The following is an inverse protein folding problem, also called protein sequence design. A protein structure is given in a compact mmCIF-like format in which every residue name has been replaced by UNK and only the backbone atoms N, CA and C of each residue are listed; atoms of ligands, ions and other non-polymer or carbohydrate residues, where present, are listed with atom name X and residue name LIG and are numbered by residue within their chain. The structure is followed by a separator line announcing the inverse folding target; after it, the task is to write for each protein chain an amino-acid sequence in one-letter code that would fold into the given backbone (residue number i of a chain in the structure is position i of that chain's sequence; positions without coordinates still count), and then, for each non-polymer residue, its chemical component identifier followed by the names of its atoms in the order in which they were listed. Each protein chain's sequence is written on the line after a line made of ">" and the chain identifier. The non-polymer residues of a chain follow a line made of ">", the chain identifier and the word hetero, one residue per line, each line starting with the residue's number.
data_IF_738017315520
#
_entry.id   IF_738017315520
#
_cell.length_a   1.000
_cell.length_b   1.000
_cell.length_c   1.000
_cell.angle_alpha   90.00
_cell.angle_beta   90.00
_cell.angle_gamma   90.00
#
_symmetry.space_group_name_H-M   'P 1'
#
loop_
_entity.id
_entity.type
_entity.pdbx_description
1 polymer ?
#
# COMPACT_ATOMS: atom_id res chain seq x y z
N UNK A 1 -39.47 11.09 26.31
CA UNK A 1 -38.44 11.19 26.24
C UNK A 1 -37.29 10.38 25.21
N UNK A 2 -36.91 11.23 24.55
CA UNK A 2 -35.58 11.42 24.49
C UNK A 2 -34.58 10.48 23.48
N UNK A 3 -34.42 11.05 22.38
CA UNK A 3 -33.35 10.54 20.87
C UNK A 3 -32.58 9.87 21.17
N UNK A 4 -31.52 8.94 20.71
CA UNK A 4 -30.09 8.39 20.22
C UNK A 4 -30.26 7.79 19.10
N UNK A 5 -29.99 8.47 17.56
CA UNK A 5 -28.79 8.65 17.24
C UNK A 5 -28.33 7.18 16.93
N UNK A 6 -28.09 6.87 15.40
CA UNK A 6 -26.86 6.43 14.93
C UNK A 6 -26.23 5.05 15.07
N UNK A 7 -26.07 3.99 14.12
CA UNK A 7 -24.77 3.90 12.90
C UNK A 7 -25.36 3.01 12.17
N UNK A 8 -25.26 3.52 11.08
CA UNK A 8 -24.45 3.23 9.78
C UNK A 8 -24.46 2.02 8.98
N UNK A 9 -25.16 1.14 7.96
CA UNK A 9 -25.19 2.16 6.64
C UNK A 9 -23.27 2.34 5.92
N UNK A 10 -23.22 1.00 5.18
CA UNK A 10 -22.57 0.79 4.15
C UNK A 10 -22.08 -0.44 3.62
N UNK A 11 -22.44 -1.12 2.94
CA UNK A 11 -22.43 -0.55 1.30
C UNK A 11 -22.76 -1.58 0.35
N UNK A 12 -23.96 -1.35 -0.18
CA UNK A 12 -24.59 -2.32 -1.55
C UNK A 12 -24.27 -0.90 -2.45
N UNK A 13 -22.92 -1.20 -3.41
CA UNK A 13 -23.33 -0.40 -4.64
C UNK A 13 -21.97 -1.38 -5.54
N UNK A 14 -22.24 -2.23 -5.71
CA UNK A 14 -21.86 -3.23 -6.67
C UNK A 14 -23.35 -3.10 -7.84
N UNK A 15 -22.79 -2.52 -9.07
CA UNK A 15 -23.64 -2.77 -9.94
C UNK A 15 -25.01 -1.81 -9.77
N UNK A 16 -24.51 -0.51 -11.04
CA UNK A 16 -25.82 -0.17 -11.90
C UNK A 16 -24.88 0.99 -12.39
N UNK A 17 -24.64 1.16 -13.76
CA UNK A 17 -24.54 2.37 -14.75
C UNK A 17 -23.74 2.43 -15.18
N UNK A 18 -23.74 1.59 -16.41
CA UNK A 18 -22.87 2.15 -17.75
C UNK A 18 -23.64 3.24 -18.04
N UNK A 19 -22.48 4.78 -18.15
CA UNK A 19 -22.85 5.68 -18.84
C UNK A 19 -21.87 6.17 -19.01
N UNK A 20 -22.12 5.94 -20.70
CA UNK A 20 -20.51 6.67 -21.46
C UNK A 20 -21.08 8.06 -21.07
N UNK A 21 -19.78 8.97 -20.37
CA UNK A 21 -20.29 10.19 -20.48
C UNK A 21 -18.65 10.91 -21.36
N UNK A 22 -18.72 11.17 -21.85
CA UNK A 22 -16.80 11.80 -22.71
C UNK A 22 -17.42 12.92 -22.23
N UNK A 23 -16.73 13.83 -21.15
CA UNK A 23 -16.43 15.06 -20.58
C UNK A 23 -14.83 14.98 -20.80
N UNK A 24 -14.16 15.56 -22.00
CA UNK A 24 -12.98 15.96 -22.40
C UNK A 24 -13.17 17.11 -21.21
N UNK A 25 -12.54 17.40 -20.47
CA UNK A 25 -12.04 18.78 -19.47
C UNK A 25 -10.51 18.38 -19.06
N UNK A 26 -9.89 18.92 -19.94
CA UNK A 26 -8.93 20.29 -20.22
C UNK A 26 -7.72 19.76 -19.20
N UNK A 27 -6.86 19.49 -19.59
CA UNK A 27 -5.22 19.82 -19.14
C UNK A 27 -4.92 20.00 -17.66
N UNK A 28 -4.93 19.29 -16.85
CA UNK A 28 -3.43 19.42 -15.84
C UNK A 28 -2.45 18.62 -16.80
N UNK A 29 -1.53 19.67 -16.79
CA UNK A 29 -0.27 19.42 -17.01
C UNK A 29 0.71 18.42 -16.40
N UNK A 30 1.75 17.75 -17.32
CA UNK A 30 2.74 16.86 -16.91
C UNK A 30 3.49 17.49 -16.53
N UNK A 31 2.65 18.07 -14.78
CA UNK A 31 3.82 18.06 -13.73
C UNK A 31 4.39 17.14 -13.21
N UNK A 32 5.80 17.25 -13.16
CA UNK A 32 6.80 16.77 -12.58
C UNK A 32 6.53 16.76 -10.74
N UNK A 33 6.48 15.82 -10.56
CA UNK A 33 5.72 15.52 -8.57
C UNK A 33 7.24 15.52 -8.18
N UNK A 34 7.74 16.28 -7.32
CA UNK A 34 8.94 16.26 -6.58
C UNK A 34 8.28 14.76 -5.08
N UNK A 35 8.98 14.16 -5.07
CA UNK A 35 9.31 13.29 -4.15
C UNK A 35 9.92 13.77 -2.33
N UNK A 36 8.93 14.53 -2.20
CA UNK A 36 9.14 15.18 -1.03
C UNK A 36 8.67 13.90 0.19
N UNK A 37 9.79 13.37 0.49
CA UNK A 37 10.33 12.53 1.07
C UNK A 37 10.94 13.11 2.57
N UNK A 38 9.80 13.39 3.62
CA UNK A 38 10.16 14.45 4.46
C UNK A 38 10.53 13.85 5.41
N UNK A 39 10.48 12.63 5.87
CA UNK A 39 11.43 11.65 6.90
C UNK A 39 11.88 10.31 6.06
N UNK A 40 13.43 10.39 6.52
CA UNK A 40 13.51 8.77 6.44
C UNK A 40 13.53 7.61 6.76
N UNK A 41 13.15 6.54 6.80
CA UNK A 41 12.50 5.69 7.64
C UNK A 41 13.71 5.06 8.47
N UNK A 42 13.79 4.62 9.60
CA UNK A 42 14.50 3.67 10.34
C UNK A 42 14.99 2.64 9.85
N UNK A 43 13.96 1.75 9.55
CA UNK A 43 13.84 0.16 8.57
C UNK A 43 13.27 0.37 7.54
N UNK A 44 13.55 -0.85 6.44
CA UNK A 44 13.53 -1.10 5.34
C UNK A 44 12.88 -2.28 5.13
N UNK A 45 12.00 -3.24 4.78
CA UNK A 45 11.18 -4.55 4.74
C UNK A 45 11.10 -4.64 3.43
N UNK A 46 12.38 -6.06 2.71
CA UNK A 46 11.53 -5.99 1.12
C UNK A 46 11.33 -6.99 1.10
N UNK A 47 10.56 -7.47 0.41
CA UNK A 47 9.69 -8.37 -0.36
C UNK A 47 10.31 -8.89 -1.95
N UNK A 48 10.41 -10.14 -1.93
CA UNK A 48 10.47 -10.61 -3.15
C UNK A 48 9.53 -11.10 -4.08
N UNK A 49 9.16 -10.96 -4.79
CA UNK A 49 7.98 -11.31 -6.05
C UNK A 49 7.90 -13.06 -5.34
N UNK A 50 8.19 -13.65 -5.06
CA UNK A 50 8.03 -15.35 -4.75
C UNK A 50 7.33 -14.85 -3.08
N UNK A 51 7.71 -14.41 -2.39
CA UNK A 51 6.89 -13.82 -1.16
C UNK A 51 5.73 -13.32 -1.56
N UNK A 52 6.08 -12.59 -2.27
CA UNK A 52 4.50 -11.52 -2.54
C UNK A 52 3.43 -12.26 -3.02
N UNK A 53 4.05 -13.65 -4.21
CA UNK A 53 3.03 -15.05 -4.57
C UNK A 53 2.70 -15.52 -3.40
N UNK A 54 3.67 -15.76 -2.63
CA UNK A 54 3.08 -16.58 -1.77
C UNK A 54 2.19 -15.99 -0.49
N UNK A 55 2.53 -14.42 -0.50
CA UNK A 55 1.02 -13.48 0.47
C UNK A 55 0.41 -13.83 -0.39
N UNK A 56 -0.05 -13.17 -1.60
CA UNK A 56 -1.23 -13.62 -2.39
C UNK A 56 -2.12 -14.95 -2.21
N UNK A 57 -1.43 -15.83 -2.46
CA UNK A 57 -1.62 -17.08 -2.01
C UNK A 57 -2.53 -17.33 -0.53
N UNK A 58 -1.80 -17.15 0.25
CA UNK A 58 -2.50 -16.68 1.59
C UNK A 58 -3.47 -15.81 2.26
N UNK A 59 -3.35 -14.76 1.49
CA UNK A 59 -4.11 -13.98 1.56
C UNK A 59 -5.73 -14.15 0.50
N UNK A 60 -5.44 -14.99 -0.70
CA UNK A 60 -6.76 -15.66 -1.22
C UNK A 60 -7.41 -16.81 -0.08
N UNK A 61 -6.07 -18.09 0.11
CA UNK A 61 -7.08 -18.43 1.51
C UNK A 61 -7.70 -18.36 2.77
N UNK A 62 -7.22 -16.64 2.59
CA UNK A 62 -8.38 -16.13 4.05
C UNK A 62 -9.64 -15.37 3.54
N UNK A 63 -9.45 -14.70 2.23
CA UNK A 63 -10.39 -14.63 1.68
C UNK A 63 -11.40 -15.64 1.39
N UNK A 64 -10.76 -17.09 0.88
CA UNK A 64 -12.04 -18.24 0.68
C UNK A 64 -12.39 -18.76 2.14
N UNK A 65 -11.79 -18.33 3.16
CA UNK A 65 -11.98 -19.09 4.73
C UNK A 65 -13.01 -18.11 5.27
N UNK A 66 -13.03 -16.84 5.17
CA UNK A 66 -14.02 -15.78 5.18
C UNK A 66 -15.34 -15.98 5.11
N UNK A 67 -15.17 -16.21 3.87
CA UNK A 67 -16.61 -16.95 3.17
C UNK A 67 -17.31 -17.49 3.31
N UNK A 68 -16.69 -18.99 3.68
CA UNK A 68 -16.99 -20.35 3.93
C UNK A 68 -18.07 -20.24 5.62
N UNK A 69 -17.22 -19.29 6.18
CA UNK A 69 -17.30 -18.69 7.73
C UNK A 69 -18.65 -18.31 7.48
N UNK A 70 -18.94 -17.12 6.67
CA UNK A 70 -19.94 -15.84 6.74
C UNK A 70 -21.20 -16.99 6.53
N UNK A 71 -21.00 -18.07 5.33
CA UNK A 71 -22.25 -19.26 4.75
C UNK A 71 -22.59 -20.32 5.89
N UNK A 72 -21.40 -20.50 6.48
CA UNK A 72 -21.88 -21.91 7.67
C UNK A 72 -22.39 -21.41 9.11
N UNK A 73 -21.90 -20.31 9.39
CA UNK A 73 -22.44 -19.21 10.58
C UNK A 73 -23.00 -17.79 10.30
N UNK A 74 -24.26 -17.91 10.64
CA UNK A 74 -25.31 -16.72 10.89
C UNK A 74 -24.78 -16.40 12.12
N UNK A 75 -24.18 -16.61 13.11
CA UNK A 75 -23.61 -16.13 14.52
C UNK A 75 -22.39 -16.16 14.44
N UNK A 76 -21.83 -15.25 14.62
CA UNK A 76 -19.97 -15.43 14.47
C UNK A 76 -19.56 -15.75 15.74
N UNK A 77 -20.69 -15.75 17.13
CA UNK A 77 -20.25 -16.49 18.45
C UNK A 77 -20.40 -17.67 18.55
N UNK A 78 -20.92 -18.35 17.45
CA UNK A 78 -20.90 -20.32 17.47
C UNK A 78 -19.72 -20.72 16.89
N UNK A 79 -18.63 -19.97 16.19
CA UNK A 79 -18.25 -20.24 14.92
C UNK A 79 -17.09 -21.49 15.96
N UNK A 80 -17.17 -22.84 15.21
CA UNK A 80 -16.29 -23.91 15.72
C UNK A 80 -14.62 -24.05 16.15
N UNK A 81 -14.50 -24.29 17.18
CA UNK A 81 -12.96 -24.56 17.78
C UNK A 81 -12.14 -25.10 16.30
N UNK A 82 -12.66 -25.85 15.72
CA UNK A 82 -11.73 -26.09 14.04
C UNK A 82 -12.06 -25.12 13.81
N UNK A 83 -12.77 -24.10 13.08
CA UNK A 83 -12.61 -23.26 12.08
C UNK A 83 -11.95 -22.04 12.72
N UNK A 84 -11.91 -21.81 13.94
CA UNK A 84 -10.90 -20.85 14.79
C UNK A 84 -9.52 -21.09 13.95
N UNK A 85 -8.86 -22.87 14.90
CA UNK A 85 -7.55 -22.92 14.23
C UNK A 85 -7.43 -22.96 13.17
N UNK A 86 -7.86 -23.53 12.08
CA UNK A 86 -7.90 -23.08 10.46
C UNK A 86 -7.05 -21.29 10.36
N UNK A 87 -8.51 -20.77 11.09
CA UNK A 87 -8.28 -19.01 11.10
C UNK A 87 -6.62 -18.61 11.54
N UNK A 88 -6.44 -19.10 12.52
CA UNK A 88 -5.20 -19.16 13.13
C UNK A 88 -3.82 -19.43 12.53
N UNK A 89 -3.95 -20.60 11.85
CA UNK A 89 -3.09 -21.05 10.74
C UNK A 89 -3.08 -20.07 9.57
N UNK A 90 -4.17 -19.88 8.46
CA UNK A 90 -3.76 -19.09 7.82
C UNK A 90 -3.09 -17.50 8.06
N UNK A 91 -3.73 -16.93 8.94
CA UNK A 91 -3.31 -15.76 9.89
C UNK A 91 -2.03 -15.83 9.86
N UNK A 92 -1.33 -17.10 10.91
CA UNK A 92 0.23 -17.50 11.12
C UNK A 92 0.68 -17.34 9.28
N UNK A 93 0.51 -18.47 8.82
CA UNK A 93 0.54 -18.31 7.35
C UNK A 93 1.03 -16.66 6.49
N UNK A 94 0.19 -15.64 6.96
CA UNK A 94 0.02 -14.75 6.62
C UNK A 94 1.39 -13.63 7.01
N UNK A 95 1.26 -13.71 8.21
CA UNK A 95 2.09 -12.98 9.24
C UNK A 95 3.75 -13.55 9.05
N UNK A 96 3.54 -15.13 8.64
CA UNK A 96 5.31 -16.18 8.43
C UNK A 96 5.86 -15.02 6.94
N UNK A 97 4.89 -14.45 6.38
CA UNK A 97 5.35 -14.66 4.88
C UNK A 97 5.48 -12.73 4.99
N UNK A 98 4.89 -12.12 5.81
CA UNK A 98 5.92 -10.69 6.20
C UNK A 98 6.64 -10.71 6.97
N UNK A 99 6.95 -11.63 7.56
CA UNK A 99 8.17 -11.37 9.07
C UNK A 99 9.63 -12.35 8.06
N UNK A 100 9.27 -12.65 6.90
CA UNK A 100 10.44 -13.23 6.34
C UNK A 100 10.83 -12.30 5.31
N UNK A 101 11.11 -11.30 4.86
CA UNK A 101 11.29 -9.81 4.05
C UNK A 101 12.80 -9.88 4.81
N UNK A 102 13.48 -9.37 3.80
CA UNK A 102 14.63 -9.03 4.39
C UNK A 102 14.37 -7.50 4.49
N UNK A 103 15.35 -7.67 5.78
CA UNK A 103 15.29 -6.20 6.94
C UNK A 103 17.03 -5.93 6.70
N UNK A 104 16.96 -4.38 6.43
CA UNK A 104 18.06 -3.49 6.50
C UNK A 104 17.37 -2.21 7.51
N UNK A 105 18.02 -2.42 8.52
CA UNK A 105 18.67 -1.00 9.11
C UNK A 105 19.48 -0.48 9.32
N UNK A 106 20.40 -0.46 8.74
CA UNK A 106 21.57 0.21 8.28
C UNK A 106 21.12 1.90 8.18
N UNK A 107 21.60 2.51 8.78
CA UNK A 107 21.17 4.02 8.76
C UNK A 107 21.95 4.95 7.62
N UNK A 108 23.16 4.70 6.99
CA UNK A 108 23.82 5.26 6.02
C UNK A 108 23.15 4.51 5.02
N UNK A 109 23.08 3.51 4.45
CA UNK A 109 22.17 2.52 3.39
C UNK A 109 21.08 3.44 3.42
N UNK A 110 20.08 3.16 4.42
CA UNK A 110 19.24 3.86 3.96
C UNK A 110 18.87 5.57 3.67
N UNK A 111 19.47 6.37 4.32
CA UNK A 111 19.98 7.51 4.23
C UNK A 111 20.19 8.02 2.31
N UNK A 112 21.35 7.60 2.24
CA UNK A 112 21.75 7.33 0.72
C UNK A 112 20.39 6.96 -0.29
N UNK A 113 19.65 5.77 0.16
CA UNK A 113 18.79 5.19 -0.99
C UNK A 113 17.54 6.52 -1.05
N UNK A 114 17.08 7.18 0.06
CA UNK A 114 16.69 8.36 0.33
C UNK A 114 16.95 9.50 -0.45
N UNK A 115 18.03 9.83 -0.06
CA UNK A 115 18.53 10.84 -1.02
C UNK A 115 18.81 11.14 -2.31
N UNK A 116 19.02 9.97 -2.67
CA UNK A 116 18.76 9.49 -4.31
C UNK A 116 17.59 9.92 -4.67
N UNK A 117 16.42 8.99 -3.73
CA UNK A 117 14.86 9.48 -4.50
C UNK A 117 14.20 10.55 -4.19
N UNK A 118 15.47 11.76 -3.35
CA UNK A 118 14.67 12.96 -3.31
C UNK A 118 14.86 13.80 -4.37
N UNK A 119 15.80 13.48 -5.39
CA UNK A 119 16.18 13.82 -6.78
C UNK A 119 15.46 13.73 -7.62
N UNK A 120 14.75 12.87 -7.75
CA UNK A 120 14.26 12.30 -8.35
C UNK A 120 13.17 12.67 -8.70
N UNK A 121 11.82 13.21 -10.04
CA UNK A 121 10.99 12.99 -10.56
C UNK A 121 10.04 12.31 -11.07
N UNK A 122 8.70 12.38 -10.72
CA UNK A 122 7.90 11.17 -11.01
C UNK A 122 6.85 11.76 -11.87
N UNK A 123 5.26 11.00 -12.24
CA UNK A 123 4.41 11.53 -13.25
C UNK A 123 3.08 10.17 -11.79
N UNK A 124 1.87 10.92 -12.62
CA UNK A 124 0.80 10.46 -11.73
C UNK A 124 -0.10 9.17 -12.43
N UNK A 125 0.40 8.10 -12.65
CA UNK A 125 -0.58 7.14 -13.35
C UNK A 125 -1.91 6.75 -12.48
N UNK A 126 -3.08 6.15 -12.88
CA UNK A 126 -3.87 6.14 -12.74
C UNK A 126 -3.84 4.16 -12.23
N UNK A 127 -3.07 3.54 -12.75
CA UNK A 127 -2.66 1.93 -12.19
C UNK A 127 -1.44 1.62 -12.97
N UNK A 128 -0.88 0.82 -12.74
CA UNK A 128 0.15 0.02 -13.16
C UNK A 128 0.04 -1.45 -13.17
N UNK A 129 0.28 -2.33 -14.37
CA UNK A 129 0.14 -3.54 -14.43
C UNK A 129 1.42 -3.93 -14.77
N UNK A 130 2.26 -4.59 -13.94
CA UNK A 130 3.66 -4.34 -14.36
C UNK A 130 4.19 -5.20 -13.38
N UNK A 131 5.40 -6.42 -13.78
CA UNK A 131 5.68 -7.42 -13.27
C UNK A 131 6.63 -6.86 -11.76
N UNK A 132 6.02 -7.41 -10.74
CA UNK A 132 6.46 -6.71 -9.07
C UNK A 132 8.03 -7.47 -8.78
N UNK A 133 8.95 -6.77 -9.32
CA UNK A 133 10.27 -7.11 -8.20
C UNK A 133 10.06 -7.70 -6.85
N UNK A 134 9.83 -6.42 -6.06
CA UNK A 134 9.65 -5.93 -4.94
C UNK A 134 8.52 -5.17 -4.35
N UNK A 135 8.19 -5.31 -3.02
CA UNK A 135 7.71 -4.46 -2.56
C UNK A 135 8.52 -4.21 -1.31
N UNK A 136 8.76 -2.87 -0.55
CA UNK A 136 10.08 -2.12 0.47
C UNK A 136 8.69 -1.62 1.05
N UNK A 137 8.42 -2.05 2.58
CA UNK A 137 8.05 -1.78 3.09
C UNK A 137 8.67 -0.09 4.09
N UNK A 138 8.13 0.87 4.62
CA UNK A 138 9.11 1.72 5.25
C UNK A 138 8.58 1.72 6.45
N UNK A 139 9.57 1.75 7.36
CA UNK A 139 9.85 1.38 8.96
C UNK A 139 9.64 2.35 9.60
N UNK A 140 8.95 3.57 10.01
CA UNK A 140 8.94 4.39 11.01
C UNK A 140 9.44 4.55 12.70
N UNK A 141 10.28 5.26 13.48
CA UNK A 141 10.08 4.92 14.77
C UNK A 141 8.56 5.52 15.07
N UNK A 142 8.24 4.68 16.29
CA UNK A 142 7.24 4.96 16.67
C UNK A 142 7.37 6.43 17.95
N UNK A 143 8.41 6.82 18.12
CA UNK A 143 8.48 7.97 18.69
C UNK A 143 8.55 9.69 17.92
N UNK A 144 9.04 9.12 17.09
CA UNK A 144 8.83 10.25 16.14
C UNK A 144 7.10 10.58 15.55
N UNK A 145 6.65 11.59 16.31
CA UNK A 145 5.54 11.69 15.46
C UNK A 145 5.24 12.01 14.24
N UNK A 146 4.73 11.28 13.60
CA UNK A 146 5.03 11.47 11.72
C UNK A 146 4.42 12.51 11.58
N UNK A 147 5.47 13.56 11.38
CA UNK A 147 5.01 15.21 11.10
C UNK A 147 4.51 14.48 9.41
N UNK A 148 3.40 14.18 9.30
CA UNK A 148 2.63 13.96 8.40
C UNK A 148 1.49 15.12 8.41
N UNK A 149 2.07 15.91 7.28
CA UNK A 149 1.01 16.77 6.76
C UNK A 149 -0.06 16.08 6.01
N UNK A 150 -1.24 16.17 6.40
CA UNK A 150 -2.17 15.88 5.02
C UNK A 150 -1.96 15.52 4.34
N UNK A 151 -1.38 16.71 3.77
CA UNK A 151 -0.89 16.84 1.98
C UNK A 151 -0.07 15.36 1.59
N UNK A 152 0.86 15.25 2.58
CA UNK A 152 2.15 14.21 2.02
C UNK A 152 2.12 12.73 2.74
N UNK A 153 0.85 12.49 3.08
CA UNK A 153 0.32 10.93 3.30
C UNK A 153 0.93 9.94 2.12
N UNK A 154 2.08 9.98 2.16
CA UNK A 154 2.51 8.47 1.22
C UNK A 154 1.92 7.30 2.03
N UNK A 155 2.00 6.31 1.26
CA UNK A 155 1.74 5.25 1.72
C UNK A 155 2.63 4.61 2.27
N UNK A 156 3.01 4.02 3.14
CA UNK A 156 4.71 3.37 3.49
C UNK A 156 5.69 2.06 2.84
N UNK A 157 5.37 2.84 1.41
CA UNK A 157 5.51 1.58 0.63
C UNK A 157 6.28 2.08 -0.68
N UNK A 158 6.97 1.25 -1.36
CA UNK A 158 8.09 1.41 -2.19
C UNK A 158 7.81 0.36 -3.28
N UNK A 159 7.38 0.36 -4.54
CA UNK A 159 7.14 -1.11 -5.10
C UNK A 159 7.94 -0.90 -6.70
N UNK A 160 9.23 -1.54 -6.64
CA UNK A 160 10.29 -1.81 -7.65
C UNK A 160 9.31 -2.79 -8.54
N UNK A 161 9.22 -2.26 -10.09
CA UNK A 161 9.02 -3.03 -11.03
C UNK A 161 10.30 -3.40 -11.75
N UNK A 162 10.21 -4.52 -12.83
CA UNK A 162 11.17 -4.99 -13.63
C UNK A 162 11.74 -4.37 -14.87
N UNK A 163 10.83 -3.64 -15.52
CA UNK A 163 10.95 -2.33 -16.29
C UNK A 163 12.44 -1.29 -15.68
N UNK A 164 12.46 -1.13 -14.14
CA UNK A 164 13.10 -0.33 -13.81
C UNK A 164 12.74 0.74 -12.67
N UNK A 165 11.43 0.74 -13.33
CA UNK A 165 10.40 1.79 -12.68
C UNK A 165 9.99 1.55 -11.10
N UNK A 166 9.91 2.60 -10.27
CA UNK A 166 9.52 2.33 -9.13
C UNK A 166 7.85 3.25 -9.19
N UNK A 167 6.94 2.41 -7.89
CA UNK A 167 5.72 3.02 -7.78
C UNK A 167 5.72 3.46 -6.35
N UNK A 168 5.12 4.67 -6.31
CA UNK A 168 4.96 5.38 -4.96
C UNK A 168 3.69 5.66 -4.76
N UNK A 169 2.62 4.31 -4.06
CA UNK A 169 1.46 4.75 -3.76
C UNK A 169 1.35 6.17 -3.07
N UNK A 170 0.47 7.03 -3.34
CA UNK A 170 0.09 8.27 -2.80
C UNK A 170 -1.57 8.54 -1.94
N UNK A 171 -2.03 8.34 -0.60
CA UNK A 171 -3.12 8.80 -0.70
C UNK A 171 -3.69 10.06 -1.17
N UNK A 172 -4.79 10.07 -1.53
CA UNK A 172 -5.21 11.41 -2.71
C UNK A 172 -6.32 12.33 -1.15
N UNK A 173 -5.62 13.29 -1.36
CA UNK A 173 -6.68 14.40 -0.25
C UNK A 173 -7.32 14.98 -1.14
N UNK A 174 -8.86 15.28 -0.56
CA UNK A 174 -9.60 16.38 -1.33
C UNK A 174 -9.43 17.79 -0.62
N UNK A 175 -9.25 18.94 -1.46
CA UNK A 175 -9.17 20.21 -0.77
C UNK A 175 -10.44 20.79 -0.67
N UNK A 176 -10.99 20.69 1.16
CA UNK A 176 -11.80 21.60 1.39
C UNK A 176 -11.01 22.70 1.56
N UNK A 177 -12.60 23.51 1.51
CA UNK A 177 -11.92 25.21 2.01
C UNK A 177 -11.80 25.32 3.09
N UNK A 178 -11.74 24.71 3.81
CA UNK A 178 -11.46 24.99 5.40
C UNK A 178 -10.13 23.62 5.88
N UNK A 179 -10.21 23.19 5.23
CA UNK A 179 -9.09 21.63 5.74
C UNK A 179 -8.86 20.88 4.75
N UNK A 180 -7.75 20.05 4.19
CA UNK A 180 -7.27 18.90 3.92
C UNK A 180 -7.98 17.58 4.11
N UNK A 181 -8.53 16.89 3.73
CA UNK A 181 -9.44 15.58 4.09
C UNK A 181 -9.08 14.46 2.88
N UNK A 182 -8.84 13.41 3.97
CA UNK A 182 -8.52 11.58 2.96
C UNK A 182 -9.96 11.51 2.36
N UNK A 183 -9.49 10.98 0.56
CA UNK A 183 -10.83 10.79 -0.17
C UNK A 183 -11.02 9.24 -0.17
N UNK A 184 -10.15 8.10 0.99
CA UNK A 184 -10.02 6.83 0.71
C UNK A 184 -10.13 6.87 -0.85
N UNK A 185 -9.16 7.26 -1.42
CA UNK A 185 -8.61 7.13 -3.06
C UNK A 185 -6.93 6.96 -2.38
N UNK A 186 -6.54 6.20 -3.79
CA UNK A 186 -5.21 5.87 -3.61
C UNK A 186 -4.41 6.10 -5.19
N UNK A 187 -3.57 7.39 -5.02
CA UNK A 187 -2.74 7.11 -6.50
C UNK A 187 -2.28 6.91 -6.59
N UNK A 188 -1.01 6.78 -7.70
CA UNK A 188 0.40 6.16 -7.98
C UNK A 188 1.27 7.19 -8.73
N UNK A 189 2.26 6.96 -8.28
CA UNK A 189 3.41 7.71 -8.73
C UNK A 189 4.42 6.74 -9.37
N UNK A 190 4.53 6.91 -10.65
CA UNK A 190 6.04 6.50 -11.31
C UNK A 190 7.17 6.88 -11.51
N UNK A 191 8.24 6.93 -11.14
CA UNK A 191 9.27 7.28 -11.09
C UNK A 191 10.45 6.54 -11.93
N UNK A 192 11.62 7.07 -12.58
CA UNK A 192 12.40 6.05 -13.89
C UNK A 192 13.24 6.43 -12.23
N UNK A 193 13.90 5.12 -11.92
CA UNK A 193 15.21 5.15 -11.32
C UNK A 193 16.56 4.95 -12.05
N UNK A 194 17.52 5.07 -11.80
CA UNK A 194 19.12 5.38 -12.49
C UNK A 194 19.01 3.75 -12.10
N UNK A 195 20.04 3.60 -13.19
CA UNK A 195 20.28 1.90 -12.95
C UNK A 195 21.27 1.67 -12.15
N UNK A 196 21.94 2.55 -11.30
CA UNK A 196 23.49 2.35 -10.34
C UNK A 196 21.77 2.25 -8.76
N UNK A 197 20.77 2.86 -8.52
CA UNK A 197 20.06 2.72 -7.58
C UNK A 197 18.90 1.36 -7.98
N UNK A 198 18.90 1.50 -9.26
CA UNK A 198 17.64 -0.01 -9.44
C UNK A 198 18.63 -1.41 -9.23
N UNK A 199 20.04 -1.45 -9.49
CA UNK A 199 20.49 -2.25 -8.81
C UNK A 199 21.15 -2.70 -7.56
N UNK A 200 20.94 -1.81 -7.21
CA UNK A 200 21.19 -1.87 -5.29
C UNK A 200 19.80 -2.23 -4.80
N UNK A 201 18.72 -1.76 -5.04
CA UNK A 201 17.43 -2.33 -5.14
C UNK A 201 17.40 -3.75 -5.33
N UNK A 202 17.47 -4.32 -6.20
CA UNK A 202 17.41 -5.78 -6.37
C UNK A 202 18.33 -6.65 -5.96
N UNK A 203 19.50 -5.99 -5.38
CA UNK A 203 20.09 -7.25 -4.61
C UNK A 203 19.82 -7.42 -3.23
N UNK A 204 19.03 -6.44 -2.79
CA UNK A 204 18.79 -6.50 -1.36
C UNK A 204 17.35 -7.11 -1.33
N UNK A 205 17.00 -7.87 -2.73
CA UNK A 205 15.80 -8.98 -3.09
C UNK A 205 16.30 -9.79 -2.73
N UNK A 206 17.33 -10.31 -3.74
CA UNK A 206 17.69 -11.87 -3.94
C UNK A 206 18.49 -12.36 -2.32
N UNK A 207 17.68 -13.67 -2.31
CA UNK A 207 17.90 -14.20 -1.18
C UNK A 207 18.22 -15.96 -1.90
#
# INVERSE_FOLDING_TARGET
>A
MKIRKSLITIIIFIFSGLLLVSCKQNNTSSSDISLDFLITPQKMVFHSNDQLIALNKAENKAKANIKLINEKYSDLSKISEKDIKIQEEIHNEIRDVLNSGKTIENKSTIENIFNHLRELKGDYVDSFEDDIVAKIYLVEDTETSSVVSLENAYIRMLILLKDGNMIIPKGIMSDSKTELKPTGKIGYIRIKLPDKLKDELEKLVEV
#
